data_IF_009733635059
#
_entry.id   IF_009733635059
#
_cell.length_a   1.000
_cell.length_b   1.000
_cell.length_c   1.000
_cell.angle_alpha   90.00
_cell.angle_beta   90.00
_cell.angle_gamma   90.00
#
_symmetry.space_group_name_H-M   'P 1'
#
loop_
_entity.id
_entity.type
_entity.pdbx_description
1 polymer ?
#
# COMPACT_ATOMS: atom_id res chain seq x y z
N UNK A 1 -28.04 -7.34 9.47
CA UNK A 1 -27.15 -7.86 9.50
C UNK A 1 -25.99 -7.08 8.50
N UNK A 2 -24.96 -6.82 9.61
CA UNK A 2 -23.72 -5.39 8.90
C UNK A 2 -22.74 -6.84 7.81
N UNK A 3 -22.86 -6.45 6.42
CA UNK A 3 -22.03 -7.31 5.79
C UNK A 3 -20.87 -7.33 6.33
N UNK A 4 -19.99 -7.91 5.98
CA UNK A 4 -18.31 -7.91 6.66
C UNK A 4 -18.43 -7.50 5.09
N UNK A 5 -17.38 -6.06 5.45
CA UNK A 5 -16.76 -4.87 4.87
C UNK A 5 -15.25 -5.16 4.14
N UNK A 6 -15.50 -5.59 3.27
CA UNK A 6 -14.63 -6.73 2.64
C UNK A 6 -13.39 -5.04 1.85
N UNK A 7 -13.27 -4.52 2.54
CA UNK A 7 -12.33 -3.49 1.71
C UNK A 7 -10.83 -2.57 2.48
N UNK A 8 -10.02 -1.77 2.18
CA UNK A 8 -9.42 -0.90 2.67
C UNK A 8 -10.07 0.63 3.54
N UNK A 9 -10.21 1.04 4.70
CA UNK A 9 -10.49 1.75 5.59
C UNK A 9 -9.38 2.93 5.36
N UNK A 10 -7.86 2.74 5.11
CA UNK A 10 -6.65 3.30 5.64
C UNK A 10 -5.53 2.70 4.80
N UNK A 11 -4.63 3.75 4.23
CA UNK A 11 -3.63 3.57 3.65
C UNK A 11 -2.42 4.64 4.30
N UNK A 12 -1.47 3.75 4.32
CA UNK A 12 0.15 4.53 4.59
C UNK A 12 0.71 4.17 3.98
N UNK A 13 1.97 5.17 3.96
CA UNK A 13 2.70 5.18 3.24
C UNK A 13 4.06 5.44 4.68
N UNK A 14 5.31 4.09 4.63
CA UNK A 14 6.25 4.90 5.10
C UNK A 14 7.29 6.07 4.66
N UNK A 15 8.29 6.31 5.31
CA UNK A 15 8.71 7.96 4.55
C UNK A 15 9.71 7.47 3.55
N UNK A 16 10.18 5.95 3.28
CA UNK A 16 10.59 5.70 2.16
C UNK A 16 10.40 6.33 0.98
N UNK A 17 9.22 6.35 0.90
CA UNK A 17 7.61 7.14 -0.22
C UNK A 17 7.52 8.57 0.06
N UNK A 18 7.89 9.21 0.89
CA UNK A 18 7.72 10.71 0.99
C UNK A 18 8.11 11.30 -0.53
N UNK A 19 7.45 12.06 -1.07
CA UNK A 19 7.27 12.79 -2.11
C UNK A 19 8.48 13.69 -1.84
N UNK A 20 9.74 13.82 -3.62
CA UNK A 20 10.34 14.48 -3.74
C UNK A 20 10.11 15.82 -3.49
N UNK A 21 8.93 16.04 -4.12
CA UNK A 21 8.24 17.97 -4.25
C UNK A 21 6.51 17.69 -3.65
N UNK A 22 6.29 18.82 -3.61
CA UNK A 22 4.61 18.76 -4.00
C UNK A 22 3.68 18.27 -4.70
N UNK A 23 4.13 18.06 -5.98
CA UNK A 23 3.11 17.47 -7.16
C UNK A 23 3.05 15.89 -6.41
N UNK A 24 3.95 15.25 -6.43
CA UNK A 24 4.06 13.80 -5.99
C UNK A 24 3.85 13.57 -4.77
N UNK A 25 3.50 14.18 -3.75
CA UNK A 25 2.42 14.27 -2.52
C UNK A 25 1.38 14.04 -3.13
N UNK A 26 0.86 15.22 -3.85
CA UNK A 26 -0.91 15.31 -4.28
C UNK A 26 -1.23 14.56 -5.25
N UNK A 27 -0.20 13.57 -5.83
CA UNK A 27 -0.34 12.55 -6.67
C UNK A 27 -0.47 11.28 -5.84
N UNK A 28 -0.28 11.23 -4.27
CA UNK A 28 0.02 9.70 -3.99
C UNK A 28 -1.25 10.41 -3.09
N UNK A 29 -1.57 11.43 -2.46
CA UNK A 29 -2.76 11.88 -1.71
C UNK A 29 -3.84 11.45 -2.40
N UNK A 30 -4.28 11.76 -3.82
CA UNK A 30 -5.15 11.34 -4.87
C UNK A 30 -5.67 9.71 -4.88
N UNK A 31 -4.15 9.24 -5.36
CA UNK A 31 -3.95 7.88 -5.59
C UNK A 31 -4.52 6.94 -4.00
N UNK A 32 -4.18 7.32 -2.92
CA UNK A 32 -4.73 6.57 -1.67
C UNK A 32 -6.34 6.87 -1.22
N UNK A 33 -6.62 8.27 -1.75
CA UNK A 33 -8.24 8.74 -1.49
C UNK A 33 -8.87 7.50 -2.28
N UNK A 34 -8.28 7.52 -3.91
CA UNK A 34 -8.86 7.10 -4.65
C UNK A 34 -9.22 5.13 -4.55
N UNK A 35 -8.10 4.53 -3.52
CA UNK A 35 -8.25 3.28 -3.56
C UNK A 35 -8.95 3.01 -2.38
N UNK A 36 -9.03 4.06 -1.07
CA UNK A 36 -9.62 3.96 0.10
C UNK A 36 -11.18 4.05 -0.63
N UNK A 37 -11.85 4.34 -1.65
CA UNK A 37 -12.93 4.84 -2.22
C UNK A 37 -13.38 3.62 -2.98
N UNK A 38 -12.49 3.09 -3.33
CA UNK A 38 -13.13 2.14 -4.99
C UNK A 38 -12.13 1.06 -4.79
N UNK A 39 -11.65 0.34 -3.45
CA UNK A 39 -11.30 -1.29 -3.35
C UNK A 39 -11.97 -2.23 -3.05
N UNK A 40 -11.75 -2.71 -3.22
CA UNK A 40 -11.92 -4.01 -2.60
C UNK A 40 -11.23 -5.43 -2.22
N UNK A 41 -11.04 -5.91 -0.89
CA UNK A 41 -9.68 -5.96 -0.16
C UNK A 41 -10.09 -7.43 0.74
N UNK A 42 -10.15 -8.36 0.75
CA UNK A 42 -9.96 -9.67 1.36
C UNK A 42 -8.34 -10.49 1.70
N UNK A 43 -8.04 -10.26 2.19
CA UNK A 43 -6.89 -11.05 3.04
C UNK A 43 -7.73 -13.39 3.29
N UNK A 44 -7.09 -13.42 2.49
CA UNK A 44 -7.05 -14.85 2.91
C UNK A 44 -6.95 -15.72 4.37
N UNK A 45 -7.98 -16.38 4.74
CA UNK A 45 -8.68 -17.04 6.41
C UNK A 45 -8.96 -15.58 7.15
N UNK A 46 -9.30 -14.35 6.46
CA UNK A 46 -10.06 -13.36 7.69
C UNK A 46 -11.48 -13.56 7.50
N UNK A 47 -12.60 -12.92 8.32
CA UNK A 47 -13.87 -13.44 8.34
C UNK A 47 -14.34 -11.99 7.68
N UNK A 48 -13.84 -10.74 7.50
CA UNK A 48 -14.64 -9.63 7.17
C UNK A 48 -13.69 -8.45 7.85
N UNK A 49 -13.35 -7.25 7.27
CA UNK A 49 -13.14 -5.90 7.56
C UNK A 49 -13.79 -5.32 7.78
N UNK A 50 -13.54 -3.77 7.80
CA UNK A 50 -12.72 -3.13 7.36
C UNK A 50 -10.75 -3.02 7.76
N UNK A 51 -9.99 -2.92 6.84
CA UNK A 51 -8.37 -3.03 6.83
C UNK A 51 -7.71 -2.03 6.79
N UNK A 52 -6.68 -2.10 7.07
CA UNK A 52 -5.82 -0.77 7.34
C UNK A 52 -4.44 -1.38 6.70
N UNK A 53 -3.90 -0.59 5.32
CA UNK A 53 -2.76 -1.01 4.93
C UNK A 53 -1.87 -0.20 5.36
N UNK A 54 -0.68 -0.79 5.78
CA UNK A 54 0.34 0.25 5.49
C UNK A 54 1.58 -0.59 4.91
N UNK A 55 2.73 0.17 3.46
CA UNK A 55 3.37 0.04 2.67
C UNK A 55 4.46 0.75 3.33
N UNK A 56 5.58 -0.60 3.36
CA UNK A 56 7.38 0.09 3.90
C UNK A 56 7.78 -0.24 2.48
N UNK A 57 9.00 0.24 2.72
CA UNK A 57 10.13 0.01 1.41
C UNK A 57 11.71 0.46 1.98
N UNK A 58 12.28 -0.67 2.18
CA UNK A 58 13.32 -0.51 2.73
C UNK A 58 14.37 -2.19 1.94
N UNK A 59 15.47 -1.79 2.56
CA UNK A 59 16.78 -2.34 2.07
C UNK A 59 16.58 -3.06 0.74
N UNK A 60 15.87 -2.88 0.00
CA UNK A 60 15.08 -3.03 -1.24
C UNK A 60 14.17 -4.15 -0.69
N UNK A 61 13.40 -4.03 -0.27
CA UNK A 61 12.25 -5.02 -0.35
C UNK A 61 11.08 -3.84 0.05
N UNK A 62 9.97 -4.67 -0.24
CA UNK A 62 8.27 -3.97 -0.22
C UNK A 62 7.62 -4.66 0.88
N UNK A 63 7.21 -4.07 1.76
CA UNK A 63 6.56 -4.76 3.22
C UNK A 63 4.95 -4.50 3.05
N UNK A 64 4.06 -5.08 2.93
CA UNK A 64 2.53 -4.60 3.60
C UNK A 64 2.10 -5.41 4.26
N UNK A 65 2.05 -4.05 5.33
CA UNK A 65 1.72 -4.76 6.56
C UNK A 65 -0.10 -4.48 6.78
N UNK A 66 -1.05 -5.33 7.02
CA UNK A 66 -2.20 -5.62 7.42
C UNK A 66 -2.86 -5.82 8.39
N UNK A 67 -3.64 -4.64 8.70
CA UNK A 67 -4.16 -4.41 10.47
C UNK A 67 -5.68 -4.56 10.02
N UNK A 68 -6.56 -4.69 11.10
CA UNK A 68 -8.05 -4.61 11.34
C UNK A 68 -8.21 -3.28 11.30
N UNK A 69 -9.64 -2.65 11.93
CA UNK A 69 -9.95 -1.71 11.95
C UNK A 69 -9.20 -0.80 13.04
N UNK A 70 -9.30 -1.84 14.33
CA UNK A 70 -8.60 -1.43 15.16
C UNK A 70 -6.76 -1.58 15.70
N UNK A 71 -6.18 -1.83 14.35
CA UNK A 71 -4.75 -2.38 14.47
C UNK A 71 -4.33 -3.19 14.81
N UNK A 72 -5.15 -4.38 15.08
CA UNK A 72 -4.48 -5.85 15.45
C UNK A 72 -3.68 -6.01 13.63
N UNK A 73 -2.92 -6.62 14.21
CA UNK A 73 -1.45 -7.06 13.20
C UNK A 73 -3.19 -8.44 12.28
N UNK A 74 -2.95 -8.58 11.15
CA UNK A 74 -4.06 -9.67 10.21
C UNK A 74 -2.63 -10.30 9.66
N UNK A 75 -2.10 -9.66 8.87
CA UNK A 75 -1.09 -10.47 7.62
C UNK A 75 0.14 -8.97 7.76
N UNK A 76 1.46 -9.67 7.34
CA UNK A 76 2.57 -9.06 6.38
C UNK A 76 3.29 -9.71 5.52
N UNK A 77 2.88 -8.94 4.47
CA UNK A 77 3.57 -9.53 3.35
C UNK A 77 5.04 -9.01 2.90
N UNK A 78 5.98 -9.97 2.74
CA UNK A 78 7.48 -8.93 2.06
C UNK A 78 7.97 -9.89 1.02
N UNK A 79 7.89 -8.77 -0.23
CA UNK A 79 8.49 -8.63 -1.20
C UNK A 79 9.86 -8.45 -1.67
N UNK A 80 10.63 -9.46 -1.96
CA UNK A 80 12.13 -8.68 -2.44
C UNK A 80 11.87 -8.10 -3.67
N UNK A 81 12.32 -6.82 -3.68
CA UNK A 81 12.44 -5.90 -4.90
C UNK A 81 13.68 -6.01 -5.83
N UNK A 82 14.91 -6.72 -5.46
CA UNK A 82 16.00 -7.35 -5.81
C UNK A 82 16.31 -8.15 -7.13
N UNK A 83 14.85 -8.43 -7.51
CA UNK A 83 14.69 -8.88 -8.64
C UNK A 83 14.53 -7.78 -9.68
N UNK A 84 13.65 -7.30 -9.27
CA UNK A 84 13.04 -6.52 -9.88
C UNK A 84 13.84 -4.80 -10.00
N UNK A 85 14.79 -4.76 -9.60
CA UNK A 85 16.26 -3.50 -9.76
C UNK A 85 16.00 -3.29 -11.30
N UNK A 86 16.11 -3.88 -12.22
CA UNK A 86 16.24 -3.44 -13.52
C UNK A 86 15.10 -2.78 -13.65
N UNK A 87 13.77 -3.71 -13.87
CA UNK A 87 12.37 -3.27 -14.20
C UNK A 87 12.28 -1.65 -13.59
N UNK A 88 12.17 -1.14 -12.14
CA UNK A 88 12.15 -0.14 -11.78
C UNK A 88 13.22 0.73 -12.06
N UNK A 89 14.38 0.67 -11.92
CA UNK A 89 15.16 2.12 -13.15
C UNK A 89 14.71 2.16 -14.21
N UNK A 90 14.20 1.32 -15.13
CA UNK A 90 14.16 1.54 -16.33
C UNK A 90 12.57 2.16 -16.19
N UNK A 91 11.42 1.82 -15.31
CA UNK A 91 10.65 2.83 -15.00
C UNK A 91 10.71 4.52 -14.67
N UNK A 92 11.35 4.42 -13.59
CA UNK A 92 12.22 5.58 -13.06
C UNK A 92 12.34 6.41 -14.60
N UNK A 93 13.36 6.04 -15.10
CA UNK A 93 14.11 6.90 -16.21
C UNK A 93 12.72 7.12 -17.42
N UNK A 94 11.63 6.40 -17.74
CA UNK A 94 10.29 6.69 -18.51
C UNK A 94 9.80 7.99 -18.05
N UNK A 95 9.39 7.61 -16.71
CA UNK A 95 8.77 8.99 -15.93
C UNK A 95 9.57 10.34 -15.53
N UNK A 96 10.89 9.90 -15.66
CA UNK A 96 11.88 11.21 -15.64
C UNK A 96 11.91 12.03 -17.45
N UNK A 97 11.39 11.59 -18.03
CA UNK A 97 11.76 11.82 -19.80
C UNK A 97 10.15 12.47 -20.20
#
# INVERSE_FOLDING_TARGET
>A
MTYADYRLCDVSLDRSFAGRDARVEREQAIAIIDLVESNTFVPVGHDGGPYRLRIEAADGRLALHVADDRGEPVISHYLSLTPFRRLLKDYTRICES
#
